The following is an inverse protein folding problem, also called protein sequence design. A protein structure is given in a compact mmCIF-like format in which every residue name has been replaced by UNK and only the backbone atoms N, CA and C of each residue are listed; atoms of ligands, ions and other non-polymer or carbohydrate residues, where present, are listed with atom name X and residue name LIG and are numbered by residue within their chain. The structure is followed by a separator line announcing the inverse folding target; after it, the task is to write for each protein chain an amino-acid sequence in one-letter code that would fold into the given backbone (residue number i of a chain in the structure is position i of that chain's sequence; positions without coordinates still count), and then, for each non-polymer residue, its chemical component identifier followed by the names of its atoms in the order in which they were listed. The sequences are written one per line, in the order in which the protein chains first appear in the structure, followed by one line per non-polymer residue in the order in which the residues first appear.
data_IF_391548599359
#
_entry.id   IF_391548599359
#
_cell.length_a   1.000
_cell.length_b   1.000
_cell.length_c   1.000
_cell.angle_alpha   90.00
_cell.angle_beta   90.00
_cell.angle_gamma   90.00
#
_symmetry.space_group_name_H-M   'P 1'
#
loop_
_entity.id
_entity.type
_entity.pdbx_description
1 polymer ?
#
# COMPACT_ATOMS: atom_id res chain seq x y z
N UNK A 1 -12.78 -32.52 26.10
CA UNK A 1 -10.80 -32.12 25.05
C UNK A 1 -11.49 -30.66 25.32
N UNK A 2 -10.44 -29.94 25.50
CA UNK A 2 -10.07 -28.65 25.32
C UNK A 2 -8.65 -28.76 24.56
N UNK A 3 -8.54 -27.69 23.19
CA UNK A 3 -7.49 -27.47 22.63
C UNK A 3 -7.75 -26.83 21.27
N UNK A 4 -7.42 -26.00 21.52
CA UNK A 4 -6.70 -25.06 20.08
C UNK A 4 -7.34 -23.64 20.35
N UNK A 5 -7.01 -22.81 20.92
CA UNK A 5 -7.37 -21.33 21.31
C UNK A 5 -5.80 -20.62 20.83
N UNK A 6 -5.15 -20.63 20.02
CA UNK A 6 -4.30 -19.93 19.46
C UNK A 6 -4.10 -18.84 18.40
N UNK A 7 -4.72 -17.96 18.35
CA UNK A 7 -3.60 -17.06 17.00
C UNK A 7 -4.49 -17.34 16.01
N UNK A 8 -5.78 -17.50 15.40
CA UNK A 8 -6.02 -17.19 14.07
C UNK A 8 -5.75 -15.67 13.63
N UNK A 9 -5.58 -15.42 12.65
CA UNK A 9 -5.09 -14.19 11.77
C UNK A 9 -6.18 -13.98 11.50
N UNK A 10 -6.92 -12.73 12.10
CA UNK A 10 -8.32 -11.72 11.47
C UNK A 10 -7.85 -10.57 10.35
N UNK A 11 -8.69 -10.69 9.01
CA UNK A 11 -8.55 -9.72 8.24
C UNK A 11 -9.09 -8.54 9.00
N UNK A 12 -10.47 -8.52 9.47
CA UNK A 12 -11.32 -7.61 9.86
C UNK A 12 -10.62 -6.82 10.84
N UNK A 13 -9.21 -7.57 11.85
CA UNK A 13 -8.39 -6.40 12.93
C UNK A 13 -7.56 -5.78 11.98
N UNK A 14 -6.83 -6.66 10.49
CA UNK A 14 -6.26 -5.61 10.00
C UNK A 14 -6.36 -4.55 9.21
N UNK A 15 -7.58 -5.01 8.65
CA UNK A 15 -8.04 -3.81 7.56
C UNK A 15 -8.69 -2.23 8.25
N UNK A 16 -9.04 -2.65 9.90
CA UNK A 16 -9.35 -2.01 10.39
C UNK A 16 -8.73 -0.58 10.67
N UNK A 17 -6.96 -0.50 10.21
CA UNK A 17 -6.64 0.79 10.12
C UNK A 17 -5.54 0.93 8.98
N UNK A 18 -6.47 0.59 7.89
CA UNK A 18 -6.42 0.88 6.62
C UNK A 18 -5.91 2.29 6.38
N UNK A 19 -6.73 3.41 6.58
CA UNK A 19 -6.33 4.75 6.46
C UNK A 19 -5.06 5.17 6.69
N UNK A 20 -4.80 4.74 8.12
CA UNK A 20 -3.19 5.14 8.74
C UNK A 20 -2.11 4.32 8.15
N UNK A 21 -2.33 3.33 7.03
CA UNK A 21 -1.44 2.51 6.01
C UNK A 21 -0.77 3.50 5.13
N UNK A 22 -1.97 4.23 4.53
CA UNK A 22 -1.38 4.93 3.44
C UNK A 22 -0.67 6.32 3.56
N UNK A 23 -0.49 6.74 4.79
CA UNK A 23 0.02 8.28 5.33
C UNK A 23 1.99 8.02 5.14
N UNK A 24 2.10 6.72 5.50
CA UNK A 24 3.68 6.66 5.64
C UNK A 24 4.04 6.48 3.99
N UNK A 25 3.21 6.08 3.08
CA UNK A 25 3.73 6.08 1.52
C UNK A 25 3.84 7.08 0.99
N UNK A 26 2.57 8.24 1.45
CA UNK A 26 2.36 9.48 0.98
C UNK A 26 3.86 10.09 1.52
N UNK A 27 3.55 10.39 2.47
CA UNK A 27 5.10 10.90 3.34
C UNK A 27 6.70 10.67 2.53
N UNK A 28 6.40 8.85 2.80
CA UNK A 28 7.68 8.57 1.20
C UNK A 28 7.88 9.23 -0.13
N UNK A 29 6.78 9.52 -1.04
CA UNK A 29 6.62 9.89 -2.34
C UNK A 29 6.56 11.41 -2.01
N UNK A 30 7.13 12.07 -0.93
CA UNK A 30 7.32 13.52 -0.87
C UNK A 30 8.78 13.53 -0.80
N UNK A 31 9.18 12.50 -0.21
CA UNK A 31 11.29 12.36 -0.17
C UNK A 31 11.38 12.12 -1.78
N UNK A 32 10.95 11.65 -2.75
CA UNK A 32 11.22 11.22 -4.33
C UNK A 32 11.18 12.92 -4.92
N UNK A 33 12.47 13.09 -4.97
CA UNK A 33 12.97 14.36 -5.95
C UNK A 33 12.91 14.18 -7.59
N UNK A 34 11.92 13.28 -7.93
CA UNK A 34 12.36 12.84 -9.32
C UNK A 34 10.64 13.08 -9.95
N UNK A 35 10.53 14.42 -10.38
CA UNK A 35 9.33 14.37 -11.00
C UNK A 35 8.49 13.78 -12.35
N UNK A 36 9.97 13.45 -13.49
CA UNK A 36 9.55 13.07 -14.62
C UNK A 36 9.33 11.33 -14.60
N UNK A 37 8.39 10.48 -13.45
CA UNK A 37 8.57 9.03 -12.93
C UNK A 37 7.38 8.42 -14.23
N UNK A 38 8.20 7.23 -15.13
CA UNK A 38 7.82 6.34 -16.32
C UNK A 38 7.26 5.67 -15.95
N UNK A 39 7.30 5.20 -14.91
CA UNK A 39 7.09 3.60 -14.57
C UNK A 39 7.11 3.49 -13.01
N UNK A 40 5.94 3.25 -12.06
CA UNK A 40 6.39 3.45 -10.52
C UNK A 40 5.64 1.49 -10.50
N UNK A 41 6.42 1.50 -9.44
CA UNK A 41 6.28 -0.09 -9.56
C UNK A 41 5.13 -0.35 -7.49
N UNK A 42 4.50 -0.78 -7.80
CA UNK A 42 4.22 -1.29 -5.87
C UNK A 42 4.08 -2.51 -5.58
N UNK A 43 5.13 -2.53 -4.95
CA UNK A 43 5.39 -4.23 -4.29
C UNK A 43 4.94 -4.57 -2.80
N UNK A 44 3.84 -5.44 -2.80
CA UNK A 44 2.58 -5.79 -1.92
C UNK A 44 1.81 -5.37 -2.13
N UNK A 45 1.02 -4.75 -2.92
CA UNK A 45 0.71 -4.20 -3.30
C UNK A 45 -1.31 -4.04 -2.82
N UNK A 46 -1.68 -5.30 -2.45
CA UNK A 46 -2.71 -5.85 -1.68
C UNK A 46 -3.98 -4.96 -1.93
N UNK A 47 -4.61 -3.93 -1.43
CA UNK A 47 -5.60 -3.18 -1.79
C UNK A 47 -5.52 -2.33 -2.84
N UNK A 48 -4.09 -2.27 -3.26
CA UNK A 48 -4.17 -0.82 -4.79
C UNK A 48 -4.28 0.14 -3.93
N UNK A 49 -4.48 1.02 -2.80
CA UNK A 49 -4.58 2.34 -1.73
C UNK A 49 -3.13 2.84 -2.59
N UNK A 50 -1.65 2.04 -2.12
CA UNK A 50 -0.46 2.78 -2.80
C UNK A 50 -0.53 3.17 -4.22
N UNK A 51 -0.70 2.28 -4.59
CA UNK A 51 -0.91 2.35 -6.51
C UNK A 51 -1.63 3.22 -6.62
N UNK A 52 -2.92 3.60 -6.22
CA UNK A 52 -4.14 4.65 -6.48
C UNK A 52 -3.08 6.09 -6.24
N UNK A 53 -2.45 6.27 -5.41
CA UNK A 53 -1.67 7.50 -4.46
C UNK A 53 -0.32 7.76 -5.02
N UNK A 54 0.34 6.46 -5.92
CA UNK A 54 0.82 6.59 -6.86
C UNK A 54 0.61 7.78 -8.34
N UNK A 55 -0.27 7.01 -8.65
CA UNK A 55 -1.05 7.22 -9.81
C UNK A 55 -1.13 8.81 -9.85
N UNK A 56 -2.03 8.90 -8.46
CA UNK A 56 -2.25 10.71 -8.55
C UNK A 56 -0.78 11.96 -8.26
N UNK A 57 0.42 10.89 -7.99
CA UNK A 57 1.61 12.06 -7.83
C UNK A 57 2.27 12.00 -8.81
N UNK A 58 2.39 10.87 -9.70
CA UNK A 58 2.85 11.23 -11.10
C UNK A 58 2.01 10.81 -12.16
N UNK A 59 1.00 11.35 -12.80
CA UNK A 59 -0.34 11.43 -13.23
C UNK A 59 0.33 10.08 -15.03
N UNK A 60 1.75 10.89 -15.72
CA UNK A 60 2.12 10.62 -17.00
C UNK A 60 3.14 9.21 -16.28
N UNK A 61 2.89 8.64 -15.41
CA UNK A 61 3.59 7.29 -14.92
C UNK A 61 2.76 6.07 -15.18
N UNK A 62 3.06 4.73 -15.75
CA UNK A 62 3.07 3.82 -15.87
C UNK A 62 3.01 2.99 -14.45
N UNK A 63 1.62 2.50 -13.53
CA UNK A 63 2.14 2.34 -12.65
C UNK A 63 1.53 1.15 -12.51
N UNK A 64 1.87 0.28 -11.89
CA UNK A 64 2.10 -1.34 -11.53
C UNK A 64 2.10 -1.95 -10.55
N UNK A 65 1.54 -2.95 -10.00
CA UNK A 65 1.04 -3.43 -8.75
C UNK A 65 1.50 -4.87 -8.93
N UNK A 66 2.08 -5.58 -8.40
CA UNK A 66 2.51 -6.62 -7.99
C UNK A 66 2.64 -7.52 -6.43
N UNK A 67 1.82 -8.41 -6.33
CA UNK A 67 2.15 -9.09 -4.44
C UNK A 67 2.34 -10.65 -4.96
#
# INVERSE_FOLDING_TARGET
MSGRGGGAWDPGQYLRFGGHRLRPAVELFQRVEHDAVRVAVDMGCGTGDIARAMAARWPEAEVRGHD
#
